data_IF_937136442846
#
_entry.id   IF_937136442846
#
_cell.length_a   1.000
_cell.length_b   1.000
_cell.length_c   1.000
_cell.angle_alpha   90.00
_cell.angle_beta   90.00
_cell.angle_gamma   90.00
#
_symmetry.space_group_name_H-M   'P 1'
#
loop_
_entity.id
_entity.type
_entity.pdbx_description
1 polymer ?
#
# COMPACT_ATOMS: atom_id res chain seq x y z
N UNK A 1 -6.62 -0.85 -8.17
CA UNK A 1 -4.99 -0.49 -8.48
C UNK A 1 -4.23 -1.09 -6.90
N UNK A 2 -3.27 -1.72 -7.51
CA UNK A 2 -2.15 -2.11 -6.63
C UNK A 2 -1.26 -0.33 -5.67
N UNK A 3 -1.16 -0.70 -4.53
CA UNK A 3 -0.98 1.04 -3.95
C UNK A 3 0.22 -0.20 -2.77
N UNK A 4 1.29 0.89 -2.82
CA UNK A 4 2.15 0.13 -2.01
C UNK A 4 3.12 1.49 -1.00
N UNK A 5 3.53 1.89 0.22
CA UNK A 5 4.53 2.30 0.61
C UNK A 5 5.63 2.04 0.99
N UNK A 6 6.59 2.76 -0.53
CA UNK A 6 8.37 1.89 -0.46
C UNK A 6 8.97 2.35 0.54
N UNK A 7 9.47 2.27 1.38
CA UNK A 7 10.32 2.06 2.30
C UNK A 7 11.93 2.31 1.47
N UNK A 8 12.77 2.99 1.50
CA UNK A 8 13.67 3.02 1.22
C UNK A 8 15.27 3.36 2.21
N UNK A 9 16.41 3.20 1.94
CA UNK A 9 17.12 3.34 2.43
C UNK A 9 18.60 3.80 1.37
N UNK A 10 19.56 5.16 1.30
CA UNK A 10 20.41 5.18 0.87
C UNK A 10 21.72 4.78 0.76
N UNK A 11 22.00 4.43 0.13
CA UNK A 11 23.60 3.43 -0.04
C UNK A 11 24.52 4.40 -0.12
N UNK A 12 24.44 5.59 -0.18
CA UNK A 12 25.50 6.61 0.09
C UNK A 12 25.67 7.36 1.54
N UNK A 13 24.52 7.72 1.61
CA UNK A 13 24.28 8.54 2.46
C UNK A 13 23.46 8.12 4.05
N UNK A 14 22.55 6.69 3.69
CA UNK A 14 22.42 6.28 5.02
C UNK A 14 21.05 7.27 4.97
N UNK A 15 20.71 8.20 4.27
CA UNK A 15 19.25 8.51 4.51
C UNK A 15 18.32 7.94 4.31
N UNK A 16 17.30 7.71 5.43
CA UNK A 16 15.64 6.65 5.10
C UNK A 16 14.99 7.41 4.70
N UNK A 17 13.89 6.72 3.78
CA UNK A 17 12.48 7.93 3.33
C UNK A 17 11.71 6.60 2.88
N UNK A 18 10.65 7.66 2.61
CA UNK A 18 9.01 6.72 2.30
C UNK A 18 8.56 7.60 1.02
N UNK A 19 8.31 6.24 0.01
CA UNK A 19 6.99 7.43 -1.31
C UNK A 19 5.85 5.88 -1.38
N UNK A 20 4.97 6.84 -1.41
CA UNK A 20 3.77 5.88 -1.91
C UNK A 20 3.59 5.96 -3.39
N UNK A 21 3.05 4.68 -4.24
CA UNK A 21 3.13 4.52 -5.50
C UNK A 21 2.28 3.38 -5.88
N UNK A 22 2.22 3.12 -6.96
CA UNK A 22 1.42 1.74 -7.63
C UNK A 22 2.35 0.86 -7.54
N UNK A 23 3.63 1.15 -7.69
CA UNK A 23 4.22 0.02 -7.66
C UNK A 23 5.52 0.33 -6.52
N UNK A 24 6.41 -1.04 -6.32
CA UNK A 24 7.83 -0.93 -6.09
C UNK A 24 8.44 -0.45 -6.69
N UNK A 25 9.00 1.02 -7.30
CA UNK A 25 10.15 1.37 -8.46
C UNK A 25 10.87 1.84 -7.46
N UNK A 26 12.15 2.04 -7.77
CA UNK A 26 13.21 2.31 -7.74
C UNK A 26 13.08 4.21 -7.44
N UNK A 27 13.85 4.90 -6.70
CA UNK A 27 13.72 6.05 -6.93
C UNK A 27 14.96 6.64 -6.07
N UNK A 28 15.07 8.47 -6.47
CA UNK A 28 16.17 9.12 -6.16
C UNK A 28 16.15 9.69 -4.81
N UNK A 29 17.54 9.37 -3.54
CA UNK A 29 17.78 10.07 -2.22
C UNK A 29 17.66 11.34 -2.38
N UNK A 30 16.43 11.84 -1.51
CA UNK A 30 16.28 13.37 -1.37
C UNK A 30 17.02 14.26 -0.81
N UNK A 31 18.44 13.63 -0.49
CA UNK A 31 19.47 13.89 0.47
C UNK A 31 20.60 14.35 -0.21
N UNK A 32 20.78 13.45 -1.01
CA UNK A 32 22.23 13.35 -1.45
C UNK A 32 22.06 13.17 -2.92
N UNK A 33 20.98 13.27 -3.68
CA UNK A 33 20.50 12.90 -5.29
C UNK A 33 21.21 11.73 -5.84
N UNK A 34 21.50 10.79 -4.75
CA UNK A 34 21.52 9.28 -4.86
C UNK A 34 20.41 8.45 -6.05
N UNK A 35 20.56 8.39 -7.65
CA UNK A 35 19.86 7.77 -7.92
C UNK A 35 19.42 5.83 -7.96
N UNK A 36 18.73 5.28 -8.28
CA UNK A 36 18.39 3.62 -8.33
C UNK A 36 18.38 3.35 -7.20
N UNK A 37 18.17 3.66 -6.21
CA UNK A 37 17.56 3.43 -4.72
C UNK A 37 16.15 2.56 -4.85
N UNK A 38 16.09 0.81 -4.81
CA UNK A 38 15.39 0.43 -4.94
C UNK A 38 14.84 -0.09 -3.38
N UNK A 39 13.58 0.18 -3.14
CA UNK A 39 12.90 0.03 -1.66
C UNK A 39 13.68 -1.14 -0.53
N UNK A 40 13.92 -1.17 0.26
CA UNK A 40 13.95 -2.12 1.01
C UNK A 40 13.34 -2.74 1.55
N UNK A 41 11.76 -2.15 1.95
CA UNK A 41 10.71 -3.24 2.09
C UNK A 41 8.87 -2.23 1.29
N UNK A 42 7.98 -2.88 1.05
CA UNK A 42 6.74 -2.21 0.48
C UNK A 42 5.62 -3.01 1.37
N UNK A 43 5.30 -1.92 2.27
CA UNK A 43 3.77 -2.19 2.58
C UNK A 43 2.98 -2.30 1.73
N UNK A 44 2.12 -3.19 1.60
CA UNK A 44 0.84 -3.72 0.80
C UNK A 44 -0.10 -2.51 1.52
N UNK A 45 -0.71 -1.48 0.55
CA UNK A 45 -1.83 -0.74 1.36
C UNK A 45 -2.83 -1.06 0.03
N UNK A 46 -2.63 -2.01 -1.07
CA UNK A 46 -3.66 -2.23 -1.67
C UNK A 46 -5.21 -2.34 -1.35
N UNK A 47 -5.17 -3.23 0.08
CA UNK A 47 -6.48 -2.81 0.72
C UNK A 47 -6.50 -1.90 2.54
N UNK A 48 -7.45 -1.55 2.84
CA UNK A 48 -6.55 -0.90 4.14
C UNK A 48 -7.66 -1.62 5.06
N UNK A 49 -7.78 -1.67 6.15
CA UNK A 49 -8.72 -2.27 7.40
C UNK A 49 -9.18 -0.42 8.01
N UNK A 50 -10.92 0.04 8.37
CA UNK A 50 -10.62 0.86 8.67
C UNK A 50 -11.91 0.55 10.26
N UNK A 51 -11.38 0.92 11.64
CA UNK A 51 -12.49 0.44 12.67
C UNK A 51 -13.23 1.39 12.77
N UNK A 52 -14.11 1.11 12.55
CA UNK A 52 -15.71 1.98 12.25
C UNK A 52 -16.41 1.76 13.73
N UNK A 53 -15.91 1.29 14.90
CA UNK A 53 -16.06 0.85 16.27
C UNK A 53 -17.56 -0.22 16.18
N UNK A 54 -18.27 -0.22 15.34
CA UNK A 54 -19.29 -1.67 15.40
C UNK A 54 -18.51 -2.64 14.69
N UNK A 55 -18.21 -2.41 13.42
CA UNK A 55 -17.64 -2.93 12.52
C UNK A 55 -16.46 -2.66 12.01
N UNK A 56 -15.79 -3.78 11.13
CA UNK A 56 -14.39 -3.13 10.66
C UNK A 56 -14.66 -3.34 8.89
N UNK A 57 -14.35 -1.92 8.39
CA UNK A 57 -14.55 -1.67 6.92
C UNK A 57 -13.54 -1.97 6.51
N UNK A 58 -13.42 -3.09 4.79
CA UNK A 58 -12.28 -3.05 4.34
C UNK A 58 -12.54 -2.18 2.67
N UNK A 59 -11.06 -1.43 2.40
CA UNK A 59 -11.61 -0.53 1.48
C UNK A 59 -10.60 -0.89 0.84
N UNK A 60 -10.62 -0.64 -0.35
CA UNK A 60 -9.62 -0.68 -1.62
C UNK A 60 -9.59 0.16 -2.96
N UNK A 61 -8.56 1.03 -3.11
CA UNK A 61 -8.61 2.08 -4.41
C UNK A 61 -8.81 0.81 -5.61
N UNK A 62 -9.85 1.19 -6.65
CA UNK A 62 -10.25 0.99 -7.96
C UNK A 62 -8.99 1.27 -8.62
N UNK A 63 -8.84 0.61 -9.60
CA UNK A 63 -8.06 0.06 -11.00
C UNK A 63 -8.12 1.88 -11.35
N UNK A 64 -9.40 2.58 -11.76
CA UNK A 64 -9.16 3.91 -12.08
C UNK A 64 -8.42 4.41 -11.59
N UNK A 65 -7.86 4.39 -10.10
CA UNK A 65 -7.36 5.70 -9.52
C UNK A 65 -5.98 6.01 -9.58
N UNK A 66 -5.58 7.35 -10.13
CA UNK A 66 -4.30 7.73 -10.81
C UNK A 66 -3.12 8.32 -10.27
N UNK A 67 -3.05 9.05 -9.72
CA UNK A 67 -2.23 9.67 -8.61
C UNK A 67 -1.59 9.47 -7.26
N UNK A 68 -2.85 9.05 -6.89
CA UNK A 68 -3.52 9.26 -4.97
C UNK A 68 -4.32 7.97 -4.88
N UNK A 69 -4.18 7.19 -4.19
CA UNK A 69 -5.54 6.17 -3.80
C UNK A 69 -6.88 6.93 -3.52
N UNK A 70 -7.87 6.40 -4.08
CA UNK A 70 -9.34 6.71 -3.96
C UNK A 70 -9.73 5.38 -3.29
N UNK A 71 -9.69 4.77 -1.78
CA UNK A 71 -10.41 3.98 -1.00
C UNK A 71 -11.50 4.22 -0.73
N UNK A 72 -11.98 3.14 -1.52
CA UNK A 72 -13.88 2.98 -1.30
C UNK A 72 -14.13 1.50 -0.65
N UNK A 73 -15.09 1.62 0.31
CA UNK A 73 -15.25 0.84 0.79
C UNK A 73 -16.13 -0.51 -0.22
N UNK A 74 -15.08 -2.16 0.38
CA UNK A 74 -15.69 -2.91 -0.41
C UNK A 74 -16.63 -3.85 0.42
N UNK A 75 -16.45 -4.19 1.43
CA UNK A 75 -17.28 -4.72 2.57
C UNK A 75 -16.93 -4.83 3.88
N UNK A 76 -17.51 -5.22 4.86
CA UNK A 76 -17.37 -4.82 6.06
C UNK A 76 -17.96 -6.04 6.84
N UNK A 77 -16.93 -6.23 8.27
CA UNK A 77 -16.81 -7.54 8.60
C UNK A 77 -17.62 -7.07 10.68
N UNK A 78 -17.29 -7.84 11.23
CA UNK A 78 -17.91 -7.38 12.65
C UNK A 78 -16.86 -8.02 13.42
N UNK A 79 -15.36 -8.55 12.98
CA UNK A 79 -14.29 -8.27 13.65
C UNK A 79 -13.05 -8.27 12.87
N UNK A 80 -11.97 -7.59 12.87
CA UNK A 80 -10.79 -7.45 12.46
C UNK A 80 -10.24 -8.80 11.80
N UNK A 81 -10.07 -9.92 12.88
CA UNK A 81 -8.93 -11.02 12.18
C UNK A 81 -9.88 -11.38 11.09
N UNK A 82 -11.52 -11.24 10.80
CA UNK A 82 -12.11 -11.35 9.37
C UNK A 82 -11.92 -10.29 7.99
N UNK A 83 -11.86 -9.45 8.86
CA UNK A 83 -11.52 -8.45 7.89
C UNK A 83 -9.81 -8.74 7.06
N UNK A 84 -9.00 -8.83 7.64
CA UNK A 84 -7.34 -9.21 7.88
C UNK A 84 -7.25 -10.40 6.90
N UNK A 85 -8.14 -11.58 7.14
CA UNK A 85 -8.60 -12.96 6.74
C UNK A 85 -8.75 -12.66 4.70
N UNK A 86 -9.89 -11.71 4.62
CA UNK A 86 -10.63 -11.23 3.64
C UNK A 86 -9.40 -10.99 3.23
N UNK A 87 -8.75 -10.09 3.19
CA UNK A 87 -7.54 -9.66 2.70
C UNK A 87 -6.43 -10.79 2.21
N UNK A 88 -6.13 -11.37 2.99
CA UNK A 88 -4.90 -12.14 2.92
C UNK A 88 -5.48 -13.58 1.71
N UNK A 89 -7.06 -13.81 1.93
CA UNK A 89 -7.96 -14.50 0.77
C UNK A 89 -8.02 -13.63 -0.97
N UNK A 90 -7.83 -12.76 -0.95
CA UNK A 90 -8.03 -12.24 -2.21
C UNK A 90 -6.44 -12.58 -2.77
N UNK A 91 -7.05 -13.26 -4.12
CA UNK A 91 -5.76 -13.33 -4.98
C UNK A 91 -5.91 -11.88 -6.02
N UNK A 92 -4.74 -11.21 -6.03
CA UNK A 92 -4.89 -10.22 -6.76
C UNK A 92 -5.40 -10.07 -7.74
N UNK A 93 -5.87 -11.11 -8.52
CA UNK A 93 -6.51 -10.82 -10.01
C UNK A 93 -7.91 -11.78 -9.80
N UNK A 94 -9.44 -11.53 -9.22
CA UNK A 94 -10.30 -12.13 -9.53
C UNK A 94 -11.92 -10.76 -9.61
N UNK A 95 -11.67 -10.48 -11.03
CA UNK A 95 -12.51 -10.16 -11.77
C UNK A 95 -12.77 -11.07 -12.83
N UNK A 96 -13.98 -11.40 -12.46
CA UNK A 96 -14.71 -12.20 -13.79
C UNK A 96 -15.09 -11.12 -15.03
#
# INVERSE_FOLDING_TARGET
>A
MAWYRNHYECYRCSEAWEDEWSCACDDECPACGARHASPVDSEDLTFIVVDEGHYFAVLKSPDEAEHYPDYREVIRFLSRGLAEAYIRAEPAEAFV
#
